data_IF_424223123187
#
_entry.id   IF_424223123187
#
_cell.length_a   1.000
_cell.length_b   1.000
_cell.length_c   1.000
_cell.angle_alpha   90.00
_cell.angle_beta   90.00
_cell.angle_gamma   90.00
#
_symmetry.space_group_name_H-M   'P 1'
#
loop_
_entity.id
_entity.type
_entity.pdbx_description
1 polymer ?
#
# COMPACT_ATOMS: atom_id res chain seq x y z
N UNK A 1 25.92 13.57 23.72
CA UNK A 1 25.92 12.27 22.29
C UNK A 1 24.63 12.40 21.69
N UNK A 2 24.43 13.61 20.83
CA UNK A 2 25.36 14.13 19.84
C UNK A 2 25.55 13.07 17.91
N UNK A 3 24.32 13.11 17.66
CA UNK A 3 24.50 13.12 16.25
C UNK A 3 23.31 13.87 15.42
N UNK A 4 23.50 15.48 15.35
CA UNK A 4 22.36 15.97 14.28
C UNK A 4 22.70 15.66 13.39
N UNK A 5 22.38 14.97 12.23
CA UNK A 5 22.47 15.20 10.66
C UNK A 5 21.62 16.32 10.01
N UNK A 6 21.84 17.21 9.55
CA UNK A 6 20.93 17.91 8.16
C UNK A 6 21.34 17.32 6.87
N UNK A 7 19.96 16.84 6.02
CA UNK A 7 20.39 16.11 5.06
C UNK A 7 18.73 17.51 4.56
N UNK A 8 18.43 17.96 3.95
CA UNK A 8 17.84 18.47 2.93
C UNK A 8 16.70 17.94 2.14
N UNK A 9 16.07 18.97 1.41
CA UNK A 9 14.53 19.12 0.93
C UNK A 9 14.36 17.69 -0.01
N UNK A 10 13.93 16.99 0.21
CA UNK A 10 12.75 16.13 -0.75
C UNK A 10 11.54 15.50 -0.03
N UNK A 11 10.53 15.81 -0.57
CA UNK A 11 9.34 15.28 -0.12
C UNK A 11 9.34 13.83 0.29
N UNK A 12 9.49 13.19 1.25
CA UNK A 12 9.80 11.63 1.49
C UNK A 12 8.12 11.39 2.21
N UNK A 13 6.79 11.53 1.14
CA UNK A 13 5.81 11.05 1.12
C UNK A 13 5.45 9.70 1.38
N UNK A 14 6.83 9.00 0.52
CA UNK A 14 6.22 7.38 0.26
C UNK A 14 6.81 6.55 1.26
N UNK A 15 5.84 6.28 2.02
CA UNK A 15 5.69 5.72 3.52
C UNK A 15 5.70 3.81 3.38
N UNK A 16 7.76 3.20 3.00
CA UNK A 16 7.64 1.84 3.41
C UNK A 16 8.00 1.53 4.99
N UNK A 17 7.89 0.14 5.43
CA UNK A 17 7.82 0.14 6.62
C UNK A 17 9.01 -0.59 6.72
N UNK A 18 9.89 -0.72 7.66
CA UNK A 18 11.13 -1.60 7.74
C UNK A 18 10.38 -2.84 9.04
N UNK A 19 10.99 -4.02 8.27
CA UNK A 19 10.82 -5.15 9.72
C UNK A 19 12.16 -4.77 10.80
N UNK A 20 11.49 -4.84 12.07
CA UNK A 20 12.31 -5.20 13.30
C UNK A 20 13.56 -6.12 13.38
N UNK A 21 13.30 -6.91 13.13
CA UNK A 21 14.57 -8.03 13.46
C UNK A 21 15.28 -8.23 11.61
N UNK A 22 14.39 -8.09 10.76
CA UNK A 22 15.14 -8.91 9.62
C UNK A 22 15.93 -7.51 8.76
N UNK A 23 15.20 -5.97 8.50
CA UNK A 23 15.79 -5.36 8.12
C UNK A 23 14.95 -5.12 6.88
N UNK A 24 14.51 -5.29 6.47
CA UNK A 24 13.78 -6.15 5.23
C UNK A 24 12.22 -4.71 5.02
N UNK A 25 12.34 -3.99 4.03
CA UNK A 25 11.30 -3.33 3.58
C UNK A 25 10.04 -3.94 2.89
N UNK A 26 8.58 -3.45 3.48
CA UNK A 26 7.76 -3.79 3.13
C UNK A 26 6.70 -3.05 2.64
N UNK A 27 5.86 -3.00 1.50
CA UNK A 27 4.48 -2.18 1.33
C UNK A 27 3.48 -3.04 2.11
N UNK A 28 2.51 -1.55 3.01
CA UNK A 28 1.43 -1.77 3.47
C UNK A 28 0.49 -0.98 3.27
N UNK A 29 -1.02 -1.48 2.97
CA UNK A 29 -2.09 -0.45 1.93
C UNK A 29 -3.00 -1.34 2.78
N UNK A 30 -4.17 -0.35 3.28
CA UNK A 30 -5.61 -0.75 3.90
C UNK A 30 -6.49 -1.26 2.61
N UNK A 31 -7.12 -2.43 2.75
CA UNK A 31 -7.97 -2.54 1.88
C UNK A 31 -9.10 -2.08 1.50
N UNK A 32 -9.84 -1.72 0.79
CA UNK A 32 -10.97 -0.71 1.09
C UNK A 32 -12.37 -1.64 1.21
N UNK A 33 -13.08 -1.25 2.24
CA UNK A 33 -14.14 -2.19 2.71
C UNK A 33 -14.88 -3.30 1.55
N UNK A 34 -15.55 -2.61 0.79
CA UNK A 34 -15.88 -2.68 -0.18
C UNK A 34 -15.15 -4.36 -0.95
N UNK A 35 -13.43 -4.00 -1.33
CA UNK A 35 -12.95 -5.31 -1.52
C UNK A 35 -12.91 -6.25 -0.05
N UNK A 36 -12.85 -6.04 0.57
CA UNK A 36 -12.56 -7.01 1.81
C UNK A 36 -12.61 -8.55 1.73
N UNK A 37 -14.16 -8.95 0.84
CA UNK A 37 -14.09 -10.05 0.77
C UNK A 37 -13.83 -11.16 -0.02
N UNK A 38 -13.57 -10.45 -0.95
CA UNK A 38 -12.08 -10.90 -2.18
C UNK A 38 -11.05 -11.16 -2.08
N UNK A 39 -10.81 -9.65 -1.00
CA UNK A 39 -8.51 -9.51 -0.97
C UNK A 39 -8.74 -9.31 0.42
N UNK A 40 -9.12 -9.74 1.41
CA UNK A 40 -8.99 -9.47 3.00
C UNK A 40 -8.15 -8.56 3.45
N UNK A 41 -8.19 -8.16 3.92
CA UNK A 41 -8.24 -6.73 5.42
C UNK A 41 -7.27 -5.92 4.82
N UNK A 42 -5.56 -6.36 4.37
CA UNK A 42 -4.83 -5.72 4.21
C UNK A 42 -3.81 -6.33 3.12
N UNK A 43 -3.33 -5.71 2.26
CA UNK A 43 -2.07 -5.79 1.45
C UNK A 43 -0.75 -5.63 1.91
N UNK A 44 -0.16 -6.91 2.13
CA UNK A 44 1.08 -6.52 2.70
C UNK A 44 2.01 -6.93 2.14
N UNK A 45 3.02 -6.71 1.15
CA UNK A 45 3.95 -7.35 0.34
C UNK A 45 5.49 -6.86 1.46
N UNK A 46 6.25 -8.07 1.56
CA UNK A 46 8.02 -7.62 0.97
C UNK A 46 8.46 -6.86 -0.26
N UNK A 47 9.51 -6.19 0.34
CA UNK A 47 9.87 -5.58 -0.92
C UNK A 47 11.07 -6.57 -1.32
N UNK A 48 11.44 -7.47 -0.10
CA UNK A 48 12.64 -8.42 -0.01
C UNK A 48 14.26 -7.65 -0.01
N UNK A 49 14.52 -6.34 -0.04
CA UNK A 49 15.71 -5.48 0.16
C UNK A 49 15.30 -4.81 1.19
N UNK A 50 16.91 -4.70 1.78
CA UNK A 50 16.84 -3.72 2.99
C UNK A 50 17.69 -2.30 2.35
N UNK A 51 18.08 -1.72 1.55
CA UNK A 51 18.18 -0.65 0.94
C UNK A 51 16.92 0.63 1.14
N UNK A 52 17.60 1.16 1.53
CA UNK A 52 16.46 2.35 1.59
C UNK A 52 15.89 3.29 0.08
N UNK A 53 16.37 3.55 -1.08
CA UNK A 53 16.71 3.40 -2.39
C UNK A 53 15.63 2.72 -3.18
N UNK A 54 16.47 1.59 -3.14
CA UNK A 54 15.45 0.42 -3.83
C UNK A 54 14.36 0.32 -2.77
N UNK A 55 13.97 0.68 -1.98
CA UNK A 55 12.84 0.35 -1.08
C UNK A 55 11.85 1.26 -1.69
N UNK A 56 12.52 2.48 -2.12
CA UNK A 56 11.30 3.45 -2.90
C UNK A 56 10.89 3.34 -4.01
N UNK A 57 12.17 2.56 -5.08
CA UNK A 57 11.56 2.18 -5.89
C UNK A 57 10.43 0.93 -5.96
N UNK A 58 10.76 -0.49 -5.71
CA UNK A 58 10.15 -1.52 -5.20
C UNK A 58 8.17 -0.96 -4.79
N UNK A 59 8.39 0.17 -3.89
CA UNK A 59 7.06 0.25 -3.02
C UNK A 59 6.31 1.19 -4.25
N UNK A 60 7.23 2.26 -4.83
CA UNK A 60 6.26 2.47 -6.26
C UNK A 60 5.54 1.26 -6.89
N UNK A 61 6.26 0.64 -7.55
CA UNK A 61 5.96 -0.29 -8.55
C UNK A 61 4.88 -1.17 -7.88
N UNK A 62 5.01 -1.53 -6.68
CA UNK A 62 4.11 -2.70 -6.05
C UNK A 62 2.93 -1.98 -5.32
N UNK A 63 2.71 -0.62 -5.25
CA UNK A 63 2.27 0.04 -5.12
C UNK A 63 0.78 0.38 -6.53
N UNK A 64 1.11 0.44 -7.60
CA UNK A 64 1.06 0.53 -8.48
C UNK A 64 0.12 -1.09 -9.02
N UNK A 65 0.61 -1.88 -8.96
CA UNK A 65 0.18 -3.42 -8.73
C UNK A 65 -1.12 -3.45 -7.72
N UNK A 66 -0.80 -2.76 -6.50
CA UNK A 66 -2.10 -2.82 -5.86
C UNK A 66 -3.43 -1.87 -5.47
N UNK A 67 -2.65 -0.80 -6.81
CA UNK A 67 -4.21 -0.41 -7.43
C UNK A 67 -4.19 -1.07 -8.48
N UNK A 68 -3.86 -1.69 -9.81
CA UNK A 68 -4.35 -2.47 -10.60
C UNK A 68 -5.16 -3.35 -9.85
N UNK A 69 -4.90 -4.51 -8.89
CA UNK A 69 -5.30 -5.23 -8.20
C UNK A 69 -7.01 -4.68 -7.88
N UNK A 70 -6.62 -3.11 -7.28
CA UNK A 70 -7.57 -2.80 -6.63
C UNK A 70 -8.74 -2.68 -7.72
N UNK A 71 -8.51 -1.84 -8.96
CA UNK A 71 -9.12 -1.79 -9.83
C UNK A 71 -10.27 -3.14 -10.20
N UNK A 72 -8.98 -3.70 -10.37
CA UNK A 72 -9.82 -5.25 -11.11
C UNK A 72 -10.89 -5.75 -10.53
N UNK A 73 -10.36 -5.51 -9.14
CA UNK A 73 -11.49 -6.21 -7.95
C UNK A 73 -12.36 -5.44 -7.64
N UNK A 74 -12.86 -4.37 -7.97
CA UNK A 74 -13.97 -3.61 -7.93
C UNK A 74 -14.73 -3.84 -9.75
N UNK A 75 -13.82 -3.52 -10.89
CA UNK A 75 -14.17 -4.38 -12.06
C UNK A 75 -15.28 -5.73 -11.95
N UNK A 76 -14.54 -6.61 -11.01
CA UNK A 76 -15.07 -7.77 -10.61
C UNK A 76 -16.35 -7.99 -9.89
N UNK A 77 -16.33 -6.96 -9.08
CA UNK A 77 -17.35 -6.66 -7.97
C UNK A 77 -18.18 -5.94 -8.55
N UNK A 78 -18.37 -5.02 -8.94
CA UNK A 78 -19.43 -4.06 -9.49
C UNK A 78 -20.58 -5.07 -10.79
N UNK A 79 -19.60 -6.05 -11.51
CA UNK A 79 -20.79 -7.34 -11.79
C UNK A 79 -21.54 -7.66 -10.80
N UNK A 80 -21.44 -8.08 -9.70
CA UNK A 80 -21.83 -8.72 -8.64
C UNK A 80 -22.77 -7.33 -7.65
N UNK A 81 -22.70 -5.75 -7.37
CA UNK A 81 -22.79 -5.21 -6.60
C UNK A 81 -23.20 -3.84 -7.37
N UNK A 82 -24.72 -4.12 -8.20
CA UNK A 82 -25.62 -2.45 -8.11
C UNK A 82 -25.57 -1.88 -6.04
N UNK A 83 -26.11 -0.78 -6.31
CA UNK A 83 -25.64 -0.29 -4.79
C UNK A 83 -26.74 -0.44 -3.63
N UNK A 84 -27.09 -0.51 -2.63
CA UNK A 84 -27.73 -0.41 -1.43
C UNK A 84 -27.68 0.71 -1.75
N UNK A 85 -28.78 1.56 -2.62
CA UNK A 85 -29.13 3.01 -2.60
C UNK A 85 -29.77 3.10 -1.16
N UNK A 86 -29.65 3.70 -0.53
CA UNK A 86 -31.10 4.51 0.27
C UNK A 86 -31.75 5.45 -0.43
N UNK A 87 -32.75 5.16 -1.04
CA UNK A 87 -33.57 6.37 -1.11
C UNK A 87 -33.75 7.03 0.09
N UNK A 88 -33.19 8.79 -0.01
CA UNK A 88 -33.38 9.98 0.71
C UNK A 88 -35.02 9.78 0.33
N UNK A 89 -36.23 9.79 1.59
CA UNK A 89 -37.48 9.82 1.40
C UNK A 89 -37.50 11.18 1.69
#
# INVERSE_FOLDING_TARGET
MDQGLFASRRTSFIRWFQHPMSGVYYTRRRVPRELRPALGYEYKKSLGTRDPAEATRLHAEEWLKCEALFARARAQSVGFALPKARPLA
#
